data_IF_641904528292
#
_entry.id   IF_641904528292
#
_cell.length_a   1.000
_cell.length_b   1.000
_cell.length_c   1.000
_cell.angle_alpha   90.00
_cell.angle_beta   90.00
_cell.angle_gamma   90.00
#
_symmetry.space_group_name_H-M   'P 1'
#
loop_
_entity.id
_entity.type
_entity.pdbx_description
1 polymer ?
#
# COMPACT_ATOMS: atom_id res chain seq x y z
N UNK A 1 -22.53 -4.31 43.81
CA UNK A 1 -22.03 -3.59 42.65
C UNK A 1 -21.71 -4.91 41.91
N UNK A 2 -21.37 -4.85 40.71
CA UNK A 2 -21.71 -6.32 39.75
C UNK A 2 -19.92 -6.69 39.33
N UNK A 3 -19.99 -7.90 39.48
CA UNK A 3 -18.61 -8.59 39.04
C UNK A 3 -18.13 -7.96 37.63
N UNK A 4 -17.16 -7.69 37.02
CA UNK A 4 -16.93 -7.74 35.78
C UNK A 4 -17.08 -9.06 34.85
N UNK A 5 -17.07 -9.00 34.08
CA UNK A 5 -16.93 -10.26 33.40
C UNK A 5 -16.02 -10.23 32.52
N UNK A 6 -14.75 -10.79 32.75
CA UNK A 6 -13.93 -11.52 32.20
C UNK A 6 -14.82 -11.54 30.09
N UNK A 7 -14.05 -10.91 29.48
CA UNK A 7 -14.07 -10.73 27.96
C UNK A 7 -13.15 -12.59 28.22
N UNK A 8 -13.30 -13.20 27.62
CA UNK A 8 -12.25 -14.32 27.40
C UNK A 8 -11.32 -13.39 25.87
N UNK A 9 -10.33 -14.01 26.10
CA UNK A 9 -8.79 -13.86 24.91
C UNK A 9 -9.67 -14.35 23.54
N UNK A 10 -9.75 -13.26 22.42
CA UNK A 10 -10.10 -13.58 21.40
C UNK A 10 -8.48 -13.60 20.63
N UNK A 11 -8.62 -15.65 20.36
CA UNK A 11 -7.33 -15.64 19.59
C UNK A 11 -7.29 -14.79 18.19
N UNK A 12 -5.72 -13.78 18.19
CA UNK A 12 -5.13 -13.29 17.37
C UNK A 12 -5.23 -14.52 16.09
N UNK A 13 -5.96 -14.21 15.39
CA UNK A 13 -5.87 -14.73 13.81
C UNK A 13 -4.61 -14.62 13.02
N UNK A 14 -4.02 -15.38 12.35
CA UNK A 14 -2.86 -14.87 11.69
C UNK A 14 -3.24 -13.83 10.72
N UNK A 15 -2.22 -13.23 10.23
CA UNK A 15 -2.91 -12.07 9.41
C UNK A 15 -2.59 -12.91 8.21
N UNK A 16 -3.61 -12.50 6.73
CA UNK A 16 -4.02 -12.82 5.85
C UNK A 16 -2.82 -12.72 4.92
N UNK A 17 -2.08 -13.99 4.80
CA UNK A 17 -0.98 -13.56 4.04
C UNK A 17 -1.10 -13.91 2.38
N UNK A 18 -0.84 -13.14 1.28
CA UNK A 18 -1.20 -13.23 0.30
C UNK A 18 -0.18 -13.48 -0.70
N UNK A 19 0.59 -15.00 -1.13
CA UNK A 19 0.91 -15.03 -1.86
C UNK A 19 1.13 -14.73 -3.65
N UNK A 20 2.74 -14.07 -3.75
CA UNK A 20 2.59 -13.98 -5.14
C UNK A 20 3.03 -15.19 -6.17
N UNK A 21 1.78 -15.45 -6.69
CA UNK A 21 2.38 -17.24 -7.28
C UNK A 21 2.47 -16.48 -9.05
N UNK A 22 3.70 -16.85 -9.35
CA UNK A 22 4.49 -16.55 -10.40
C UNK A 22 4.46 -17.85 -11.41
N UNK A 23 3.84 -19.08 -10.56
CA UNK A 23 4.11 -20.17 -11.50
C UNK A 23 2.95 -20.53 -12.55
N UNK A 24 1.80 -19.68 -12.50
CA UNK A 24 0.45 -20.07 -13.84
C UNK A 24 1.44 -18.95 -14.74
N UNK A 25 2.86 -18.28 -14.93
CA UNK A 25 2.77 -17.30 -15.86
C UNK A 25 3.94 -17.66 -16.57
N UNK A 26 4.87 -19.27 -16.61
CA UNK A 26 5.75 -19.49 -17.48
C UNK A 26 4.84 -20.73 -18.43
N UNK A 27 3.64 -21.14 -18.38
CA UNK A 27 3.14 -22.27 -18.81
C UNK A 27 1.93 -21.45 -19.53
N UNK A 28 1.97 -20.71 -20.36
CA UNK A 28 0.74 -20.16 -21.05
C UNK A 28 1.40 -20.29 -23.03
N UNK A 29 1.50 -21.32 -23.08
CA UNK A 29 0.96 -21.88 -24.46
C UNK A 29 -0.44 -21.50 -24.80
N UNK A 30 -1.28 -21.25 -24.29
CA UNK A 30 -2.86 -20.89 -24.98
C UNK A 30 -2.75 -19.57 -25.95
N UNK A 31 -3.43 -19.53 -26.56
CA UNK A 31 -3.28 -18.44 -27.84
C UNK A 31 -3.92 -17.25 -26.79
N UNK A 32 -3.39 -15.70 -27.36
CA UNK A 32 -4.01 -14.54 -26.95
C UNK A 32 -5.30 -14.48 -27.56
N UNK A 33 -6.08 -14.62 -26.21
CA UNK A 33 -7.50 -14.13 -26.26
C UNK A 33 -7.45 -12.68 -26.92
N UNK A 34 -7.20 -12.45 -28.26
CA UNK A 34 -7.52 -11.06 -29.00
C UNK A 34 -8.98 -10.61 -28.63
N UNK A 35 -9.15 -9.84 -27.18
CA UNK A 35 -10.07 -9.06 -26.87
C UNK A 35 -9.69 -7.80 -25.98
N UNK A 36 -8.39 -7.34 -26.45
CA UNK A 36 -8.42 -5.73 -26.32
C UNK A 36 -8.47 -5.20 -27.32
N UNK A 37 -9.69 -4.43 -27.76
CA UNK A 37 -9.35 -3.18 -28.74
C UNK A 37 -8.56 -2.35 -28.06
N UNK A 38 -7.26 -1.82 -29.09
CA UNK A 38 -6.99 -1.31 -28.84
C UNK A 38 -7.41 0.42 -28.88
N UNK A 39 -7.63 0.55 -27.25
CA UNK A 39 -7.93 2.28 -26.82
C UNK A 39 -7.29 3.05 -27.96
N UNK A 40 -7.57 3.35 -28.64
CA UNK A 40 -7.54 4.33 -29.57
C UNK A 40 -6.69 5.71 -28.72
N UNK A 41 -5.91 5.91 -29.21
CA UNK A 41 -4.68 7.47 -28.47
C UNK A 41 -5.99 8.40 -28.83
N UNK A 42 -7.12 8.80 -27.69
CA UNK A 42 -7.54 10.44 -28.62
C UNK A 42 -6.80 11.72 -28.50
N UNK A 43 -6.06 11.76 -29.84
CA UNK A 43 -5.44 13.07 -30.52
C UNK A 43 -4.49 13.64 -30.10
N UNK A 44 -3.54 13.05 -29.16
CA UNK A 44 -2.46 13.23 -28.27
C UNK A 44 -1.34 12.82 -29.40
N UNK A 45 -0.51 13.50 -29.94
CA UNK A 45 0.51 13.04 -30.86
C UNK A 45 1.78 12.85 -30.21
N UNK A 46 1.90 12.64 -28.75
CA UNK A 46 3.23 12.12 -27.95
C UNK A 46 2.86 11.33 -26.92
N UNK A 47 1.70 10.02 -27.50
CA UNK A 47 1.40 9.05 -26.57
C UNK A 47 2.22 8.00 -27.19
N UNK A 48 3.33 7.43 -26.30
CA UNK A 48 4.17 6.77 -27.01
C UNK A 48 3.58 5.16 -26.74
N UNK A 49 3.74 4.07 -27.88
CA UNK A 49 3.35 2.84 -27.73
C UNK A 49 3.89 2.21 -26.58
N UNK A 50 2.99 1.48 -25.54
CA UNK A 50 3.54 0.59 -24.78
C UNK A 50 4.29 -0.32 -24.61
N UNK A 51 5.26 -0.28 -24.05
CA UNK A 51 6.32 -1.45 -24.52
C UNK A 51 6.58 -2.31 -23.07
N UNK A 52 6.85 -3.54 -23.13
CA UNK A 52 7.39 -3.61 -22.24
C UNK A 52 8.60 -3.88 -20.94
N UNK A 53 8.81 -3.37 -20.02
CA UNK A 53 9.63 -2.74 -19.35
C UNK A 53 10.81 -4.44 -18.45
N UNK A 54 11.91 -4.00 -18.63
CA UNK A 54 12.72 -5.46 -17.84
C UNK A 54 13.76 -4.75 -16.75
N UNK A 55 14.09 -2.99 -16.75
CA UNK A 55 14.57 -2.57 -15.93
C UNK A 55 13.97 -1.17 -15.37
N UNK A 56 14.37 -1.22 -13.77
CA UNK A 56 13.94 -0.15 -13.13
C UNK A 56 12.04 0.08 -12.74
N UNK A 57 11.35 0.93 -12.37
CA UNK A 57 10.06 0.89 -12.05
C UNK A 57 8.95 1.05 -13.35
N UNK A 58 8.18 0.08 -13.68
CA UNK A 58 6.72 0.16 -14.44
C UNK A 58 5.81 0.62 -14.32
N UNK A 59 5.53 2.06 -15.39
CA UNK A 59 4.72 2.60 -15.41
C UNK A 59 3.51 2.42 -15.76
N UNK A 60 2.18 2.66 -15.50
CA UNK A 60 0.67 1.57 -16.37
C UNK A 60 0.76 2.78 -17.44
N UNK A 61 0.93 4.05 -17.79
CA UNK A 61 0.93 4.60 -18.91
C UNK A 61 2.00 4.13 -20.40
N UNK A 62 2.88 3.76 -19.50
CA UNK A 62 4.44 3.15 -20.55
C UNK A 62 4.36 1.97 -21.00
N UNK A 63 4.02 1.35 -19.96
CA UNK A 63 4.27 -0.33 -19.82
C UNK A 63 3.26 -1.30 -20.21
N UNK A 64 3.28 -2.06 -20.82
CA UNK A 64 2.69 -3.26 -20.51
C UNK A 64 2.65 -4.26 -19.01
N UNK A 65 1.07 -4.03 -18.53
CA UNK A 65 1.38 -3.99 -16.98
C UNK A 65 0.30 -5.29 -16.79
N UNK A 66 0.12 -6.03 -16.10
CA UNK A 66 -1.45 -6.98 -15.63
C UNK A 66 -2.15 -6.27 -14.53
N UNK A 67 -3.48 -6.08 -14.39
CA UNK A 67 -3.68 -5.38 -13.42
C UNK A 67 -3.26 -5.60 -12.01
N UNK A 68 -3.07 -4.89 -11.15
CA UNK A 68 -3.24 -5.48 -9.52
C UNK A 68 -3.83 -7.01 -9.31
N UNK A 69 -5.10 -6.68 -9.90
CA UNK A 69 -6.06 -7.75 -9.41
C UNK A 69 -5.64 -8.76 -10.02
N UNK A 70 -5.82 -8.76 -11.13
CA UNK A 70 -5.19 -10.32 -12.14
C UNK A 70 -3.91 -10.72 -11.00
N UNK A 71 -3.38 -9.92 -10.47
CA UNK A 71 -1.70 -10.25 -9.82
C UNK A 71 -2.47 -10.91 -8.25
N UNK A 72 -2.99 -10.27 -7.41
CA UNK A 72 -3.75 -10.42 -6.43
C UNK A 72 -5.40 -10.45 -6.06
N UNK A 73 -5.58 -12.03 -6.69
CA UNK A 73 -7.17 -12.07 -6.70
C UNK A 73 -7.96 -11.58 -4.98
N UNK A 74 -7.42 -11.77 -4.59
CA UNK A 74 -7.55 -11.52 -2.94
C UNK A 74 -7.82 -10.11 -2.47
N UNK A 75 -7.10 -9.83 -2.88
CA UNK A 75 -6.68 -8.29 -2.10
C UNK A 75 -7.82 -7.29 -2.23
N UNK A 76 -8.81 -7.24 -2.93
CA UNK A 76 -9.78 -6.44 -2.63
C UNK A 76 -10.64 -6.94 -1.67
N UNK A 77 -10.98 -7.91 -1.56
CA UNK A 77 -11.54 -8.55 -0.51
C UNK A 77 -11.33 -8.17 0.91
N UNK A 78 -9.99 -8.28 1.13
CA UNK A 78 -8.46 -7.56 2.43
C UNK A 78 -9.38 -6.07 2.23
N UNK A 79 -9.21 -5.06 1.70
CA UNK A 79 -8.94 -4.16 1.34
C UNK A 79 -10.06 -4.17 2.06
N UNK A 80 -11.49 -4.44 1.14
CA UNK A 80 -13.21 -4.24 1.80
C UNK A 80 -13.34 -4.26 3.30
N UNK A 81 -12.74 -5.39 3.64
CA UNK A 81 -12.88 -5.94 4.53
C UNK A 81 -11.99 -5.49 5.95
N UNK A 82 -10.96 -4.55 5.95
CA UNK A 82 -10.22 -3.66 6.39
C UNK A 82 -9.49 -4.61 7.16
N UNK A 83 -8.44 -5.42 6.75
CA UNK A 83 -7.56 -6.27 6.90
C UNK A 83 -6.15 -6.00 6.95
N UNK A 84 -5.92 -6.22 7.58
CA UNK A 84 -4.05 -6.14 7.76
C UNK A 84 -3.75 -7.24 6.73
N UNK A 85 -2.33 -7.26 5.78
CA UNK A 85 -2.18 -8.31 5.24
C UNK A 85 -1.16 -8.22 4.85
N UNK A 86 -0.31 -9.62 4.48
CA UNK A 86 0.86 -9.27 3.90
C UNK A 86 1.32 -9.98 2.46
N UNK A 87 1.74 -9.14 1.43
CA UNK A 87 2.37 -10.09 0.39
C UNK A 87 3.59 -10.24 0.55
N UNK A 88 3.16 -11.88 0.59
CA UNK A 88 4.49 -12.34 0.27
C UNK A 88 5.15 -12.45 -1.27
N UNK A 89 5.97 -12.20 -1.67
CA UNK A 89 6.62 -12.20 -2.84
C UNK A 89 8.27 -12.42 -3.16
N UNK A 90 8.48 -13.24 -4.25
CA UNK A 90 10.27 -13.49 -4.46
C UNK A 90 10.80 -12.19 -4.53
N UNK A 91 12.06 -12.27 -4.44
CA UNK A 91 12.82 -10.89 -4.99
C UNK A 91 12.44 -10.18 -6.35
N UNK A 92 12.72 -9.59 -6.69
CA UNK A 92 12.80 -8.83 -8.00
C UNK A 92 10.92 -9.20 -8.94
N UNK A 93 10.23 -9.37 -8.49
CA UNK A 93 8.95 -9.91 -9.15
C UNK A 93 7.99 -8.84 -9.41
N UNK A 94 8.69 -7.10 -8.89
CA UNK A 94 7.19 -6.20 -9.18
C UNK A 94 7.09 -5.41 -8.20
N UNK A 95 6.59 -6.25 -7.06
CA UNK A 95 6.26 -6.36 -5.51
C UNK A 95 5.68 -4.56 -5.24
N UNK A 96 6.55 -3.57 -5.12
CA UNK A 96 6.94 -2.19 -4.98
C UNK A 96 6.06 -1.82 -6.13
N UNK A 97 6.30 -2.01 -7.68
CA UNK A 97 5.48 -1.47 -8.73
C UNK A 97 4.02 -1.91 -8.42
N UNK A 98 3.75 -3.16 -7.94
CA UNK A 98 2.42 -3.79 -7.87
C UNK A 98 1.51 -2.69 -6.57
N UNK A 99 2.31 -2.88 -5.70
CA UNK A 99 1.88 -1.66 -5.05
C UNK A 99 1.51 -0.05 -5.02
N UNK A 100 2.50 0.31 -5.83
CA UNK A 100 2.34 1.77 -6.15
C UNK A 100 0.88 1.62 -7.14
N UNK A 101 0.80 0.83 -8.41
CA UNK A 101 0.07 1.08 -8.91
C UNK A 101 -1.13 0.48 -8.59
N UNK A 102 -1.27 -0.71 -7.50
CA UNK A 102 -2.92 -0.97 -6.89
C UNK A 102 -3.73 0.47 -5.43
N UNK A 103 -2.17 1.26 -5.39
CA UNK A 103 -2.69 2.67 -4.66
C UNK A 103 -2.93 3.80 -5.30
N UNK A 104 -2.84 3.86 -6.37
CA UNK A 104 -3.27 4.38 -7.74
C UNK A 104 -4.44 4.10 -8.18
N UNK A 105 -4.60 3.07 -8.50
CA UNK A 105 -5.62 2.80 -8.65
C UNK A 105 -6.91 2.78 -7.56
N UNK A 106 -6.35 2.59 -6.57
CA UNK A 106 -7.98 2.63 -5.54
C UNK A 106 -7.69 3.64 -4.93
N UNK A 107 -6.71 5.05 -5.42
CA UNK A 107 -7.19 6.53 -5.03
C UNK A 107 -8.19 7.14 -6.53
N UNK A 108 -7.54 6.44 -7.93
CA UNK A 108 -8.28 6.75 -8.41
C UNK A 108 -9.86 6.18 -8.69
N UNK A 109 -10.12 5.18 -8.54
CA UNK A 109 -11.27 4.97 -8.43
C UNK A 109 -12.14 5.66 -7.39
N UNK A 110 -12.04 6.68 -6.37
CA UNK A 110 -12.35 7.52 -5.75
C UNK A 110 -13.21 7.14 -4.39
N UNK A 111 -12.99 5.67 -4.10
CA UNK A 111 -14.02 4.45 -3.13
C UNK A 111 -12.55 4.67 -1.87
N UNK A 112 -11.32 4.92 -2.38
CA UNK A 112 -10.22 4.77 -1.34
C UNK A 112 -9.25 6.03 -1.36
N UNK A 113 -8.43 6.45 -0.33
CA UNK A 113 -7.25 7.31 -0.13
C UNK A 113 -6.37 6.34 0.15
N UNK A 114 -5.48 5.91 -0.91
CA UNK A 114 -4.40 4.92 -0.91
C UNK A 114 -3.26 5.22 -1.28
N UNK A 115 -2.05 5.26 0.07
CA UNK A 115 -0.49 5.94 -0.37
C UNK A 115 0.28 4.39 -0.10
N UNK A 116 1.30 4.88 -0.74
CA UNK A 116 2.56 3.57 -0.35
C UNK A 116 3.75 4.08 0.00
N UNK A 117 3.97 3.85 0.90
CA UNK A 117 5.59 4.05 1.94
C UNK A 117 6.55 3.31 1.88
N UNK A 118 7.83 3.33 1.38
CA UNK A 118 8.88 2.43 1.51
C UNK A 118 9.39 2.42 3.01
N UNK A 119 9.63 1.32 3.71
CA UNK A 119 10.53 1.91 4.73
C UNK A 119 11.94 1.65 5.09
N UNK A 120 12.54 1.36 3.51
CA UNK A 120 13.94 0.98 3.50
C UNK A 120 14.79 1.79 4.32
N UNK A 121 14.44 3.65 3.94
CA UNK A 121 15.25 4.87 4.78
C UNK A 121 15.53 4.23 6.26
N UNK A 122 14.90 3.72 6.91
CA UNK A 122 14.61 2.82 8.19
C UNK A 122 15.27 2.04 8.98
N UNK A 123 16.51 1.72 8.20
CA UNK A 123 17.25 0.70 8.47
C UNK A 123 18.00 0.49 9.91
N UNK A 124 18.01 1.53 10.81
CA UNK A 124 18.38 1.66 12.14
C UNK A 124 17.71 2.70 13.19
N UNK A 125 17.89 2.11 14.25
CA UNK A 125 16.91 2.80 15.66
C UNK A 125 15.86 2.05 16.06
N UNK A 126 15.53 2.85 17.24
CA UNK A 126 14.28 1.96 17.61
C UNK A 126 13.06 3.05 17.26
N UNK A 127 12.24 2.52 17.79
CA UNK A 127 10.39 3.43 17.95
C UNK A 127 10.59 4.93 17.71
N UNK A 128 11.13 5.15 19.01
CA UNK A 128 11.47 6.51 18.99
C UNK A 128 12.13 7.68 17.96
N UNK A 129 13.01 6.64 17.10
CA UNK A 129 13.85 7.53 15.93
C UNK A 129 13.06 7.45 14.63
N UNK A 130 12.17 6.33 15.01
CA UNK A 130 11.90 5.82 13.59
C UNK A 130 10.62 6.59 13.24
N UNK A 131 9.22 6.25 14.64
CA UNK A 131 8.23 6.95 14.07
C UNK A 131 7.94 8.64 13.80
N UNK A 132 8.64 9.27 14.35
CA UNK A 132 8.34 10.63 13.62
C UNK A 132 8.86 11.11 12.54
N UNK A 133 9.99 10.22 12.43
CA UNK A 133 10.49 10.21 10.89
C UNK A 133 9.75 9.63 9.47
N UNK A 134 8.91 8.61 9.81
CA UNK A 134 8.03 7.85 9.21
C UNK A 134 6.92 9.40 8.96
N UNK A 135 6.21 9.01 10.26
CA UNK A 135 5.38 10.67 10.23
C UNK A 135 5.71 11.81 8.98
N UNK A 136 6.57 12.05 8.77
CA UNK A 136 7.07 13.42 8.30
C UNK A 136 7.02 12.93 6.56
N UNK A 137 7.69 11.25 6.37
CA UNK A 137 7.58 10.57 5.20
C UNK A 137 6.39 10.62 4.75
N UNK A 138 5.68 10.08 5.48
CA UNK A 138 3.67 9.99 5.42
C UNK A 138 3.34 11.51 4.81
N UNK A 139 3.66 12.58 5.29
CA UNK A 139 3.05 13.33 5.78
C UNK A 139 3.16 13.92 3.86
N UNK A 140 4.83 14.22 3.89
CA UNK A 140 5.35 14.46 2.32
C UNK A 140 5.09 13.60 1.30
N UNK A 141 4.74 12.51 1.35
CA UNK A 141 4.41 12.06 0.52
C UNK A 141 3.28 11.85 -0.16
N UNK A 142 2.54 12.12 1.06
CA UNK A 142 1.01 12.44 0.83
C UNK A 142 0.55 13.89 -0.06
N UNK A 143 1.37 14.71 -0.09
CA UNK A 143 1.45 15.91 -0.67
C UNK A 143 1.38 15.86 -1.91
N UNK A 144 2.33 14.86 -2.34
CA UNK A 144 3.02 14.43 -3.75
C UNK A 144 1.95 13.26 -4.51
N UNK A 145 1.38 12.38 -3.35
CA UNK A 145 1.08 11.09 -4.14
C UNK A 145 -1.11 11.19 -4.06
N UNK A 146 -1.19 12.03 -3.15
CA UNK A 146 -2.81 12.33 -3.14
C UNK A 146 -2.80 13.42 -3.30
N UNK A 147 -4.56 13.70 -4.02
CA UNK A 147 -5.66 15.32 -4.16
C UNK A 147 -5.51 15.75 -2.16
N UNK A 148 -5.40 17.32 -2.52
CA UNK A 148 -5.15 17.92 -1.42
C UNK A 148 -6.42 17.74 -0.29
N UNK A 149 -7.61 17.55 -0.41
CA UNK A 149 -8.91 17.04 0.09
C UNK A 149 -8.66 15.28 1.06
N UNK A 150 -8.03 14.56 0.46
CA UNK A 150 -7.21 13.65 1.20
C UNK A 150 -5.77 13.72 1.91
N UNK A 151 -5.53 14.21 1.95
CA UNK A 151 -4.22 15.12 2.80
C UNK A 151 -4.09 14.74 4.39
N UNK A 152 -3.53 14.61 4.85
CA UNK A 152 -3.40 14.73 6.72
C UNK A 152 -3.36 15.63 7.13
N UNK A 153 -3.50 15.87 8.27
CA UNK A 153 -3.39 17.22 9.22
C UNK A 153 -2.03 17.79 9.32
N UNK A 154 -1.55 18.13 9.35
CA UNK A 154 -0.31 18.60 9.35
C UNK A 154 0.54 17.96 10.57
N UNK A 155 1.54 17.96 10.36
CA UNK A 155 2.25 17.04 11.56
C UNK A 155 2.91 17.59 12.68
N UNK A 156 3.14 18.22 12.31
CA UNK A 156 3.49 19.91 13.70
C UNK A 156 2.39 19.72 14.82
N UNK A 157 0.93 19.50 14.54
CA UNK A 157 0.67 19.66 15.71
C UNK A 157 0.65 18.40 16.35
N UNK A 158 1.35 17.26 16.28
CA UNK A 158 1.11 15.87 17.07
C UNK A 158 2.92 15.73 17.04
N UNK A 159 2.62 16.13 18.64
CA UNK A 159 3.93 16.32 19.65
C UNK A 159 3.72 15.47 20.93
N UNK A 160 5.19 14.91 21.50
CA UNK A 160 4.83 13.61 22.64
C UNK A 160 5.26 12.21 21.99
N UNK A 161 4.98 11.42 23.18
CA UNK A 161 5.30 10.26 23.28
C UNK A 161 5.03 9.72 20.95
N UNK A 162 6.55 8.97 20.98
CA UNK A 162 6.14 8.75 19.16
C UNK A 162 5.00 7.55 18.72
N UNK A 163 5.02 7.22 19.72
CA UNK A 163 3.96 5.95 19.29
C UNK A 163 2.57 6.10 19.53
N UNK A 164 2.01 7.26 20.29
CA UNK A 164 0.92 7.89 20.97
C UNK A 164 0.82 8.67 19.80
N UNK A 165 1.84 9.75 19.33
CA UNK A 165 1.50 10.63 18.29
C UNK A 165 1.30 9.85 16.53
N UNK A 166 2.18 8.54 16.56
CA UNK A 166 2.01 8.24 15.46
C UNK A 166 0.41 7.32 15.00
N UNK A 167 -0.02 6.89 16.36
CA UNK A 167 -1.61 6.13 16.21
C UNK A 167 -2.36 7.61 16.24
N UNK A 168 -2.49 8.62 16.94
CA UNK A 168 -2.90 9.98 16.89
C UNK A 168 -2.80 10.26 15.74
N UNK A 169 -1.96 10.76 14.50
CA UNK A 169 -1.95 10.88 12.96
C UNK A 169 -2.67 10.04 12.56
N UNK A 170 -2.50 9.10 11.93
CA UNK A 170 -3.14 8.01 11.70
C UNK A 170 -5.06 8.09 11.53
N UNK A 171 -5.03 8.56 13.00
CA UNK A 171 -6.87 8.56 13.35
C UNK A 171 -7.32 9.68 13.17
N UNK A 172 -6.32 10.83 13.41
CA UNK A 172 -6.90 12.28 12.72
C UNK A 172 -7.00 12.42 11.23
N UNK A 173 -5.55 11.91 10.52
CA UNK A 173 -5.70 11.49 9.18
C UNK A 173 -7.08 10.42 9.14
N UNK A 174 -7.80 9.08 8.92
CA UNK A 174 -8.52 8.82 8.80
C UNK A 174 -9.83 9.70 9.18
N UNK A 175 -9.66 10.23 10.27
CA UNK A 175 -10.86 11.18 10.22
C UNK A 175 -11.34 12.66 9.34
N UNK A 176 -9.81 13.16 8.61
CA UNK A 176 -10.15 14.06 7.95
C UNK A 176 -10.84 14.43 6.56
N UNK A 177 -10.84 12.97 6.14
CA UNK A 177 -11.18 12.19 5.14
C UNK A 177 -12.49 11.62 4.78
N UNK A 178 -13.30 11.64 3.40
CA UNK A 178 -14.37 11.11 3.45
C UNK A 178 -14.78 9.31 3.13
N UNK A 179 -13.34 8.91 3.08
CA UNK A 179 -13.07 7.65 2.67
C UNK A 179 -12.33 7.09 2.83
N UNK A 180 -12.25 5.48 3.26
CA UNK A 180 -11.05 4.83 4.01
C UNK A 180 -9.48 5.20 3.52
N UNK A 181 -8.96 5.50 4.76
CA UNK A 181 -7.28 5.11 4.28
C UNK A 181 -6.53 4.02 4.51
N UNK A 182 -6.27 3.70 2.88
CA UNK A 182 -5.12 2.67 3.18
C UNK A 182 -3.81 2.78 2.50
N UNK A 183 -2.92 1.84 4.00
CA UNK A 183 -1.24 2.21 3.81
C UNK A 183 -0.37 1.04 3.66
N UNK A 184 0.02 1.36 2.50
CA UNK A 184 0.60 0.14 1.74
C UNK A 184 2.12 0.75 2.46
N UNK A 185 2.95 -0.19 2.96
CA UNK A 185 4.56 -0.69 3.74
C UNK A 185 5.38 -1.82 2.94
N UNK A 186 6.00 -1.12 1.79
CA UNK A 186 6.75 -1.57 1.25
C UNK A 186 8.49 -1.77 1.86
N UNK A 187 8.90 -2.76 1.75
CA UNK A 187 10.18 -3.26 2.68
C UNK A 187 10.09 -3.60 4.49
N UNK A 188 8.86 -3.58 4.69
CA UNK A 188 9.26 -3.84 6.08
C UNK A 188 10.16 -4.92 6.40
N UNK A 189 11.06 -5.87 5.89
CA UNK A 189 11.59 -6.62 5.90
C UNK A 189 12.84 -5.65 6.38
N UNK A 190 13.04 -4.25 5.71
CA UNK A 190 13.81 -3.55 6.42
C UNK A 190 14.44 -2.86 7.93
N UNK A 191 13.58 -2.76 8.61
CA UNK A 191 13.39 -1.75 10.05
C UNK A 191 13.25 -3.20 11.09
N UNK A 192 14.05 -2.45 11.83
CA UNK A 192 14.05 -3.57 13.17
C UNK A 192 12.77 -3.79 14.03
N UNK A 193 12.90 -4.95 14.70
CA UNK A 193 12.13 -5.86 15.10
C UNK A 193 11.15 -5.05 15.96
N UNK A 194 11.90 -4.19 17.13
CA UNK A 194 10.68 -3.46 17.75
C UNK A 194 9.75 -2.02 16.70
N UNK A 195 10.19 -1.70 16.02
CA UNK A 195 9.69 -0.94 14.79
C UNK A 195 8.76 -1.45 14.22
N UNK A 196 8.52 -2.39 13.45
CA UNK A 196 7.97 -3.54 13.10
C UNK A 196 6.36 -3.47 14.07
N UNK A 197 7.05 -4.02 15.33
CA UNK A 197 6.24 -4.46 15.98
C UNK A 197 5.45 -3.24 16.15
N UNK A 198 5.76 -2.05 16.71
CA UNK A 198 4.96 -0.68 17.07
C UNK A 198 3.84 -0.23 15.87
N UNK A 199 4.43 -0.78 14.49
CA UNK A 199 3.58 -0.52 13.36
C UNK A 199 2.17 -1.27 13.00
N UNK A 200 2.67 -2.22 13.94
CA UNK A 200 1.88 -3.60 13.62
C UNK A 200 0.38 -3.76 15.23
N UNK A 201 1.03 -2.95 15.83
CA UNK A 201 0.11 -2.53 17.37
C UNK A 201 -1.00 -1.10 17.64
#
# INVERSE_FOLDING_TARGET
MPRRRLIPNKECKPFSTIDFDNKKYFRSTSPLRENTKPVRNNGNPFAMPRRFNTAGPCLFEDHYMLSPEERLPQVRALIDGKHFFVIHAPRQVGKTTLMRNLSRTLTAEGKYAALTTSLESFMEGGPETVMPQLLRKLSWESEYFLPAELQPPAVEKFTGDPLVVFQGYLSAWSAAIDRPLVLFLDEADSVTGPVLLSLLR
#
